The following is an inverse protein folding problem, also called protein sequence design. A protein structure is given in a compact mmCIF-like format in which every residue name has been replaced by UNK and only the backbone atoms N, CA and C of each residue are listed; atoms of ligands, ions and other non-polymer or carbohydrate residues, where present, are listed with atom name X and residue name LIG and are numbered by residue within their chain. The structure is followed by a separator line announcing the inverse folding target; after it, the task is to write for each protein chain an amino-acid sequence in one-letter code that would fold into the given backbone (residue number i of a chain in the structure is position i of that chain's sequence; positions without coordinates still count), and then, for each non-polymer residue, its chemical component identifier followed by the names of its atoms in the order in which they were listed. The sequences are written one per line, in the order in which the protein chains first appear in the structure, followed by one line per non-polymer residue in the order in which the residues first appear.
data_IF_666864837678
#
_entry.id   IF_666864837678
#
_cell.length_a   1.000
_cell.length_b   1.000
_cell.length_c   1.000
_cell.angle_alpha   90.00
_cell.angle_beta   90.00
_cell.angle_gamma   90.00
#
_symmetry.space_group_name_H-M   'P 1'
#
loop_
_entity.id
_entity.type
_entity.pdbx_description
1 polymer ?
#
# COMPACT_ATOMS: atom_id res chain seq x y z
N UNK A 1 4.74 -33.86 1.61
CA UNK A 1 5.05 -32.17 3.00
C UNK A 1 5.09 -31.59 1.43
N UNK A 2 4.54 -30.45 2.21
CA UNK A 2 4.70 -28.81 1.33
C UNK A 2 6.30 -28.44 1.07
N UNK A 3 6.90 -28.36 0.21
CA UNK A 3 8.33 -27.82 -0.17
C UNK A 3 7.70 -25.79 0.68
N UNK A 4 9.07 -25.56 1.04
CA UNK A 4 9.47 -24.21 1.62
C UNK A 4 9.83 -23.29 0.40
N UNK A 5 9.49 -22.11 0.30
CA UNK A 5 9.50 -20.97 -1.08
C UNK A 5 11.19 -21.47 -1.53
N UNK A 6 12.16 -20.92 -0.49
CA UNK A 6 13.64 -21.51 -0.46
C UNK A 6 14.20 -22.91 -1.51
N UNK A 7 13.33 -24.01 -0.85
CA UNK A 7 13.58 -25.00 -1.74
C UNK A 7 13.28 -25.23 -2.91
N UNK A 8 11.49 -24.72 -3.11
CA UNK A 8 11.41 -24.68 -4.62
C UNK A 8 12.50 -23.46 -5.69
N UNK A 9 12.97 -22.74 -4.97
CA UNK A 9 13.99 -22.11 -5.72
C UNK A 9 14.99 -22.90 -5.96
N UNK A 10 15.63 -23.36 -4.74
CA UNK A 10 16.72 -24.32 -5.01
C UNK A 10 16.41 -25.22 -6.27
N UNK A 11 15.58 -25.90 -6.14
CA UNK A 11 14.84 -26.82 -7.39
C UNK A 11 14.82 -26.40 -8.79
N UNK A 12 14.55 -25.66 -8.68
CA UNK A 12 14.09 -24.15 -10.15
C UNK A 12 15.75 -23.76 -10.35
N UNK A 13 16.24 -24.02 -9.96
CA UNK A 13 18.12 -23.22 -10.15
C UNK A 13 18.55 -24.48 -10.47
N UNK A 14 18.56 -25.75 -9.88
CA UNK A 14 19.00 -26.86 -10.16
C UNK A 14 18.52 -27.69 -11.64
N UNK A 15 16.92 -27.03 -11.85
CA UNK A 15 16.49 -27.41 -12.91
C UNK A 15 17.14 -26.75 -14.22
N UNK A 16 17.74 -25.32 -13.76
CA UNK A 16 17.69 -24.39 -14.85
C UNK A 16 19.32 -24.90 -15.22
N UNK A 17 20.02 -25.19 -14.56
CA UNK A 17 22.21 -24.99 -14.50
C UNK A 17 22.03 -26.94 -15.46
N UNK A 18 20.99 -28.05 -15.31
CA UNK A 18 20.70 -29.41 -16.14
C UNK A 18 19.90 -29.31 -16.94
N UNK A 19 18.97 -28.99 -17.32
CA UNK A 19 17.87 -28.94 -18.01
C UNK A 19 17.51 -30.59 -18.25
N UNK A 20 17.40 -31.04 -17.05
CA UNK A 20 16.81 -32.49 -17.27
C UNK A 20 16.47 -32.03 -15.30
N UNK A 21 15.52 -33.36 -15.59
CA UNK A 21 14.69 -33.34 -14.57
C UNK A 21 14.82 -34.39 -13.15
N UNK A 22 15.82 -35.67 -13.94
CA UNK A 22 16.70 -36.33 -13.12
C UNK A 22 18.09 -35.84 -12.37
N UNK A 23 18.67 -35.43 -13.00
CA UNK A 23 19.76 -34.89 -12.59
C UNK A 23 19.74 -33.52 -12.03
N UNK A 24 18.83 -32.95 -11.96
CA UNK A 24 18.07 -32.14 -10.89
C UNK A 24 17.48 -32.58 -9.63
N UNK A 25 16.74 -33.11 -10.28
CA UNK A 25 16.19 -34.18 -8.56
C UNK A 25 17.68 -34.81 -7.88
N UNK A 26 18.30 -35.32 -8.16
CA UNK A 26 19.74 -35.57 -7.64
C UNK A 26 20.80 -34.55 -6.51
N UNK A 27 20.50 -33.16 -7.60
CA UNK A 27 21.59 -31.77 -7.14
C UNK A 27 20.45 -31.29 -5.97
N UNK A 28 19.11 -31.02 -6.41
CA UNK A 28 17.94 -30.87 -4.81
C UNK A 28 17.91 -31.39 -4.14
N UNK A 29 18.10 -32.98 -4.40
CA UNK A 29 17.57 -34.22 -3.09
C UNK A 29 15.89 -34.45 -3.15
N UNK A 30 15.10 -34.06 -4.17
CA UNK A 30 13.84 -34.10 -4.35
C UNK A 30 13.73 -35.31 -5.47
N UNK A 31 12.58 -35.66 -5.17
CA UNK A 31 11.89 -37.03 -6.10
C UNK A 31 11.65 -36.09 -7.92
N UNK A 32 11.99 -36.97 -9.02
CA UNK A 32 12.35 -36.41 -10.17
C UNK A 32 10.71 -35.51 -10.83
N UNK A 33 9.59 -36.23 -10.50
CA UNK A 33 8.18 -35.90 -10.43
C UNK A 33 7.65 -34.71 -9.66
N UNK A 34 8.21 -33.87 -8.59
CA UNK A 34 8.46 -32.74 -7.85
C UNK A 34 9.13 -31.75 -8.91
N UNK A 35 10.30 -32.08 -9.39
CA UNK A 35 11.10 -31.01 -10.34
C UNK A 35 9.95 -30.98 -11.40
N UNK A 36 9.55 -31.95 -11.98
CA UNK A 36 8.57 -31.48 -13.76
C UNK A 36 7.07 -31.15 -13.03
N UNK A 37 6.87 -31.49 -12.07
CA UNK A 37 5.73 -30.25 -11.22
C UNK A 37 5.75 -28.82 -10.95
N UNK A 38 6.85 -28.57 -10.35
CA UNK A 38 7.48 -27.11 -10.35
C UNK A 38 7.47 -26.28 -11.91
N UNK A 39 8.52 -27.14 -12.53
CA UNK A 39 8.57 -26.65 -13.33
C UNK A 39 7.41 -26.46 -14.54
N UNK A 40 6.33 -27.32 -15.00
CA UNK A 40 5.76 -27.55 -15.27
C UNK A 40 4.52 -26.12 -14.90
N UNK A 41 4.26 -26.54 -13.69
CA UNK A 41 3.77 -24.95 -13.20
C UNK A 41 4.53 -23.42 -13.60
N UNK A 42 5.49 -23.64 -13.19
CA UNK A 42 6.35 -22.22 -13.96
C UNK A 42 5.97 -22.03 -15.23
N UNK A 43 6.23 -23.13 -16.39
CA UNK A 43 5.87 -23.01 -17.85
C UNK A 43 4.98 -22.36 -18.25
N UNK A 44 3.87 -22.95 -17.82
CA UNK A 44 2.43 -22.04 -17.62
C UNK A 44 2.47 -20.52 -17.29
N UNK A 45 3.37 -20.09 -16.48
CA UNK A 45 3.32 -18.73 -15.83
C UNK A 45 2.65 -18.72 -14.84
N UNK A 46 2.63 -19.41 -13.99
CA UNK A 46 1.72 -19.29 -12.71
C UNK A 46 2.88 -19.30 -11.72
N UNK A 47 2.40 -18.78 -10.36
CA UNK A 47 3.96 -18.20 -9.48
C UNK A 47 3.84 -20.15 -8.50
N UNK A 48 4.37 -20.57 -8.97
CA UNK A 48 5.11 -22.31 -7.89
C UNK A 48 5.14 -21.96 -6.86
N UNK A 49 4.78 -20.69 -5.87
CA UNK A 49 5.13 -20.11 -4.13
C UNK A 49 3.89 -20.34 -4.15
N UNK A 50 2.80 -19.19 -5.06
CA UNK A 50 1.43 -19.20 -4.58
C UNK A 50 0.99 -20.71 -4.20
N UNK A 51 0.11 -21.22 -3.07
CA UNK A 51 -0.34 -22.11 -2.81
C UNK A 51 -1.80 -22.19 -3.01
N UNK A 52 -1.85 -22.80 -4.68
CA UNK A 52 -3.62 -23.47 -4.67
C UNK A 52 -4.55 -23.31 -3.74
N UNK A 53 -5.32 -22.62 -3.42
CA UNK A 53 -6.70 -22.62 -2.86
C UNK A 53 -7.50 -23.77 -2.88
N UNK A 54 -7.68 -24.72 -2.29
CA UNK A 54 -8.91 -25.39 -2.44
C UNK A 54 -10.16 -24.49 -2.57
N UNK A 55 -10.85 -24.89 -3.77
CA UNK A 55 -12.56 -24.24 -3.95
C UNK A 55 -13.33 -24.33 -2.32
N UNK A 56 -13.83 -23.57 -2.31
CA UNK A 56 -14.88 -23.47 -0.98
C UNK A 56 -16.25 -23.07 -1.55
N UNK A 57 -17.25 -23.60 -0.59
CA UNK A 57 -18.80 -23.76 -1.08
C UNK A 57 -19.28 -22.31 -1.12
N UNK A 58 -18.28 -21.14 -0.45
CA UNK A 58 -18.50 -19.69 -0.87
C UNK A 58 -17.85 -19.18 -1.76
N UNK A 59 -16.88 -19.75 -2.18
CA UNK A 59 -16.51 -19.09 -3.84
C UNK A 59 -17.19 -18.59 -4.72
N UNK A 60 -18.91 -18.90 -5.16
CA UNK A 60 -19.21 -18.32 -6.39
C UNK A 60 -19.78 -17.35 -5.42
N UNK A 61 -20.19 -17.16 -4.30
CA UNK A 61 -20.55 -16.19 -3.49
C UNK A 61 -20.01 -14.97 -3.47
N UNK A 62 -18.24 -14.66 -3.84
CA UNK A 62 -17.93 -13.76 -3.51
C UNK A 62 -17.74 -12.96 -4.11
N UNK A 63 -18.08 -12.62 -5.66
CA UNK A 63 -18.44 -11.63 -6.24
C UNK A 63 -19.65 -10.82 -5.75
N UNK A 64 -20.62 -11.48 -4.91
CA UNK A 64 -21.82 -10.92 -4.37
C UNK A 64 -21.53 -9.95 -3.23
N UNK A 65 -20.42 -10.66 -2.08
CA UNK A 65 -19.58 -10.10 -1.12
C UNK A 65 -19.27 -8.67 -1.66
N UNK A 66 -17.87 -8.99 -2.91
CA UNK A 66 -17.26 -7.75 -3.11
C UNK A 66 -18.24 -6.72 -3.52
N UNK A 67 -19.61 -6.76 -4.73
CA UNK A 67 -19.95 -5.83 -4.45
C UNK A 67 -21.09 -5.08 -3.10
N UNK A 68 -21.25 -5.79 -2.43
CA UNK A 68 -21.90 -5.25 -1.21
C UNK A 68 -20.46 -4.47 -0.26
N UNK A 69 -19.36 -5.05 -0.23
CA UNK A 69 -18.51 -4.04 0.61
C UNK A 69 -18.44 -2.54 0.01
N UNK A 70 -18.40 -3.11 -1.61
CA UNK A 70 -18.07 -1.71 -2.55
C UNK A 70 -19.24 -0.88 -2.03
N UNK A 71 -20.09 -1.44 -2.16
CA UNK A 71 -21.63 -0.14 -1.75
C UNK A 71 -21.66 0.30 -0.87
N UNK A 72 -21.33 -0.34 0.31
CA UNK A 72 -21.47 0.25 1.52
C UNK A 72 -19.62 0.77 2.15
N UNK A 73 -19.03 0.94 1.46
CA UNK A 73 -17.51 1.24 1.68
C UNK A 73 -17.12 1.09 2.69
N UNK A 74 -16.82 -0.52 3.12
CA UNK A 74 -16.14 -1.54 3.47
C UNK A 74 -17.40 -1.45 5.38
N UNK A 75 -19.03 -0.83 4.92
CA UNK A 75 -19.12 -0.52 6.11
C UNK A 75 -20.19 -1.73 6.83
N UNK A 76 -20.41 -3.11 5.31
CA UNK A 76 -21.84 -3.77 5.97
C UNK A 76 -21.25 -4.75 6.69
N UNK A 77 -22.50 -5.03 7.76
CA UNK A 77 -22.29 -6.10 8.57
C UNK A 77 -22.42 -7.45 8.19
N UNK A 78 -21.59 -8.63 8.45
CA UNK A 78 -21.58 -9.44 7.62
C UNK A 78 -22.77 -10.40 8.01
N UNK A 79 -23.50 -9.91 9.08
CA UNK A 79 -24.84 -10.96 9.42
C UNK A 79 -25.98 -10.61 8.11
N UNK A 80 -26.15 -9.18 7.68
CA UNK A 80 -26.80 -8.77 6.57
C UNK A 80 -26.33 -9.24 5.24
N UNK A 81 -24.89 -9.33 5.51
CA UNK A 81 -24.21 -9.73 3.72
C UNK A 81 -24.85 -11.64 4.06
N UNK A 82 -24.61 -11.78 5.14
CA UNK A 82 -25.38 -14.02 5.36
C UNK A 82 -26.61 -13.68 4.81
N UNK A 83 -27.58 -12.57 5.38
CA UNK A 83 -29.16 -13.00 5.00
C UNK A 83 -29.27 -12.79 3.55
N UNK A 84 -28.82 -12.24 2.66
CA UNK A 84 -28.96 -11.99 1.43
C UNK A 84 -27.91 -12.82 1.15
N UNK A 85 -26.93 -13.73 0.94
CA UNK A 85 -26.40 -14.73 0.93
C UNK A 85 -27.22 -16.52 0.91
N UNK A 86 -28.07 -16.47 1.93
CA UNK A 86 -28.96 -17.23 2.48
C UNK A 86 -30.34 -17.63 1.23
N UNK A 87 -30.40 -16.25 0.97
CA UNK A 87 -31.66 -16.12 -0.10
C UNK A 87 -31.21 -16.19 -1.28
N UNK A 88 -30.38 -15.92 -2.02
CA UNK A 88 -29.54 -16.82 -2.85
C UNK A 88 -29.22 -18.04 -2.90
N UNK A 89 -29.23 -18.90 -1.96
CA UNK A 89 -29.11 -20.46 -2.09
C UNK A 89 -27.92 -20.58 -1.06
N UNK A 90 -27.24 -19.98 -0.64
CA UNK A 90 -26.39 -20.21 0.09
C UNK A 90 -26.79 -21.34 1.23
N UNK A 91 -25.98 -22.55 1.35
CA UNK A 91 -26.14 -23.28 2.48
C UNK A 91 -25.33 -23.57 3.38
N UNK A 92 -24.17 -22.34 3.20
CA UNK A 92 -22.86 -22.55 4.13
C UNK A 92 -23.51 -21.71 5.55
N UNK A 93 -22.26 -21.88 6.27
CA UNK A 93 -22.79 -21.19 8.28
C UNK A 93 -22.29 -19.70 7.99
N UNK A 94 -22.90 -19.33 8.74
CA UNK A 94 -23.18 -18.17 9.24
C UNK A 94 -21.36 -17.17 9.51
N UNK A 95 -20.64 -18.44 10.01
CA UNK A 95 -19.48 -18.26 10.08
C UNK A 95 -17.81 -18.35 8.76
N UNK A 96 -18.23 -18.95 8.23
CA UNK A 96 -17.75 -19.09 6.49
C UNK A 96 -18.20 -17.47 5.66
N UNK A 97 -19.22 -17.10 6.24
CA UNK A 97 -19.74 -15.96 6.11
C UNK A 97 -19.03 -14.85 6.44
N UNK A 98 -18.50 -14.79 7.42
CA UNK A 98 -18.20 -13.25 8.55
C UNK A 98 -16.67 -13.84 7.70
N UNK A 99 -16.13 -14.91 7.50
CA UNK A 99 -14.67 -14.83 6.94
C UNK A 99 -14.30 -13.88 6.34
N UNK A 100 -15.51 -14.57 4.61
CA UNK A 100 -15.20 -14.16 3.53
C UNK A 100 -15.45 -12.63 3.56
N UNK A 101 -16.40 -11.99 4.09
CA UNK A 101 -17.07 -10.54 4.39
C UNK A 101 -15.60 -9.63 5.01
N UNK A 102 -14.77 -10.38 5.91
CA UNK A 102 -13.93 -10.01 6.87
C UNK A 102 -12.59 -10.24 5.51
N UNK A 103 -12.22 -10.63 4.63
CA UNK A 103 -11.35 -11.04 3.37
C UNK A 103 -11.42 -10.09 2.72
N UNK A 104 -12.97 -9.73 2.13
CA UNK A 104 -12.81 -8.91 1.21
C UNK A 104 -12.82 -7.27 2.02
N UNK A 105 -12.96 -7.06 2.90
CA UNK A 105 -13.05 -5.97 4.14
C UNK A 105 -12.14 -5.49 3.39
N UNK A 106 -11.05 -6.20 4.19
CA UNK A 106 -9.55 -6.67 4.33
C UNK A 106 -9.13 -6.05 2.83
N UNK A 107 -9.23 -6.73 1.80
CA UNK A 107 -9.01 -6.57 0.63
C UNK A 107 -9.02 -5.20 -0.28
N UNK A 108 -10.77 -4.52 -0.04
CA UNK A 108 -10.89 -3.12 -0.68
C UNK A 108 -10.12 -2.27 0.59
N UNK A 109 -10.25 -1.91 2.03
CA UNK A 109 -8.90 -1.29 2.43
C UNK A 109 -7.90 -1.79 1.62
N UNK A 110 -7.38 -2.53 1.56
CA UNK A 110 -6.17 -2.00 1.13
C UNK A 110 -6.04 -1.68 -0.59
N UNK A 111 -6.55 -1.68 -1.15
CA UNK A 111 -7.09 -0.69 -2.63
C UNK A 111 -7.33 0.61 -2.35
N UNK A 112 -7.96 0.90 -1.21
CA UNK A 112 -8.63 1.97 -0.77
C UNK A 112 -8.28 3.30 0.38
N UNK A 113 -6.93 2.35 0.85
CA UNK A 113 -6.02 3.17 2.00
C UNK A 113 -5.54 4.25 0.77
N UNK A 114 -5.29 5.48 1.75
CA UNK A 114 -4.42 6.63 1.26
C UNK A 114 -2.93 5.74 0.93
N UNK A 115 -2.29 5.75 0.01
CA UNK A 115 -1.00 5.28 -0.16
C UNK A 115 -0.48 6.48 0.27
N UNK A 116 0.58 6.24 1.52
CA UNK A 116 1.79 6.79 1.59
C UNK A 116 2.80 6.58 1.03
N UNK A 117 3.14 7.60 0.37
CA UNK A 117 4.02 7.76 -0.49
C UNK A 117 5.40 7.63 0.70
N UNK A 118 6.42 7.46 0.53
CA UNK A 118 7.55 8.06 1.38
C UNK A 118 7.89 8.97 0.49
N UNK A 119 7.50 10.53 1.23
CA UNK A 119 8.51 11.37 0.62
C UNK A 119 9.99 11.82 1.27
N UNK A 120 11.04 11.59 0.62
CA UNK A 120 12.46 11.80 0.61
C UNK A 120 12.67 12.88 0.23
N UNK A 121 13.02 14.43 1.09
CA UNK A 121 12.93 15.41 0.94
C UNK A 121 14.80 15.70 0.75
N UNK A 122 15.47 15.91 -0.71
CA UNK A 122 16.46 16.51 -1.09
C UNK A 122 17.12 17.74 -0.79
N UNK A 123 18.13 18.01 0.09
CA UNK A 123 18.66 19.49 0.43
C UNK A 123 18.30 20.34 -0.66
N UNK A 124 17.90 21.33 -0.41
CA UNK A 124 17.91 22.61 -1.52
C UNK A 124 16.63 22.25 -2.35
N UNK A 125 15.45 21.23 -2.72
CA UNK A 125 14.67 21.02 -3.56
C UNK A 125 13.29 21.14 -3.28
N UNK A 126 13.28 21.51 -1.87
CA UNK A 126 12.05 21.11 -1.61
C UNK A 126 12.11 22.28 -0.37
N UNK A 127 11.03 23.45 -0.46
CA UNK A 127 10.22 23.93 0.80
C UNK A 127 9.08 24.20 0.93
N UNK A 128 8.24 23.37 1.97
CA UNK A 128 6.86 23.83 2.23
C UNK A 128 6.33 24.48 3.24
N UNK A 129 5.72 25.36 2.46
CA UNK A 129 4.76 26.81 3.56
C UNK A 129 3.38 26.39 4.06
N UNK A 130 2.92 26.92 4.65
CA UNK A 130 1.75 26.92 5.09
C UNK A 130 1.09 28.34 5.61
N UNK A 131 0.04 28.49 6.03
CA UNK A 131 -0.53 29.81 6.09
C UNK A 131 -1.47 29.56 7.53
N UNK A 132 -0.81 29.84 8.92
CA UNK A 132 -1.34 29.70 10.44
C UNK A 132 -2.29 30.75 10.51
N UNK A 133 -3.70 31.17 11.19
CA UNK A 133 -4.32 32.32 11.80
C UNK A 133 -3.12 32.53 13.46
N UNK A 134 -2.84 33.62 13.32
CA UNK A 134 -2.13 34.74 14.08
C UNK A 134 -2.66 35.25 15.34
N UNK A 135 -2.09 35.78 16.45
CA UNK A 135 -2.59 36.48 17.10
C UNK A 135 -3.30 37.64 16.96
N UNK A 136 -4.64 38.16 17.78
CA UNK A 136 -5.12 39.85 16.87
C UNK A 136 -4.27 40.85 17.68
N UNK A 137 -3.21 41.71 16.48
CA UNK A 137 -2.96 42.72 17.16
C UNK A 137 -4.03 43.73 16.50
N UNK A 138 -3.94 44.96 17.66
CA UNK A 138 -4.66 46.36 16.86
C UNK A 138 -6.01 46.18 16.32
N UNK A 139 -6.64 45.03 17.35
CA UNK A 139 -8.15 44.55 16.66
C UNK A 139 -8.15 43.51 15.31
N UNK A 140 -7.03 43.45 14.43
CA UNK A 140 -6.97 42.94 13.45
C UNK A 140 -6.19 41.88 13.11
N UNK A 141 -6.94 41.16 12.48
CA UNK A 141 -5.94 39.25 12.53
C UNK A 141 -5.23 39.47 11.65
N UNK A 142 -4.46 38.70 12.51
CA UNK A 142 -3.10 38.33 11.34
C UNK A 142 -2.68 37.04 10.91
N UNK A 143 -2.09 36.93 10.05
CA UNK A 143 -1.70 35.44 9.60
C UNK A 143 -0.20 35.26 9.37
N UNK A 144 0.13 33.93 9.80
CA UNK A 144 1.36 33.38 9.99
C UNK A 144 1.82 32.83 8.82
N UNK A 145 2.76 33.44 8.13
CA UNK A 145 2.91 32.57 7.09
C UNK A 145 4.39 31.99 7.75
N UNK A 146 4.18 30.56 7.23
CA UNK A 146 5.33 29.56 8.09
C UNK A 146 5.88 28.54 6.80
N UNK A 147 6.82 29.20 6.65
CA UNK A 147 7.82 28.34 5.76
C UNK A 147 8.76 27.52 6.42
N UNK A 148 9.41 26.22 5.92
CA UNK A 148 10.47 25.53 6.49
C UNK A 148 11.11 24.35 5.54
N UNK A 149 12.27 24.49 5.66
CA UNK A 149 12.92 23.38 4.25
C UNK A 149 12.90 22.25 4.85
N UNK A 150 12.17 20.98 4.01
CA UNK A 150 12.08 20.06 4.37
C UNK A 150 13.13 19.13 4.84
N UNK A 151 14.23 19.41 4.47
CA UNK A 151 15.31 18.48 4.53
C UNK A 151 16.44 18.88 5.80
N UNK A 152 16.11 19.88 5.99
CA UNK A 152 17.39 20.43 7.77
C UNK A 152 16.37 20.79 8.74
N UNK A 153 14.74 20.92 8.53
CA UNK A 153 13.35 21.35 9.39
C UNK A 153 13.47 22.83 9.90
N UNK A 154 14.72 23.32 9.10
CA UNK A 154 14.90 25.11 9.09
C UNK A 154 13.30 25.45 9.04
N UNK A 155 12.67 26.76 10.65
CA UNK A 155 11.84 27.31 10.19
C UNK A 155 11.33 28.93 10.09
N UNK A 156 10.44 29.41 9.25
CA UNK A 156 11.06 30.84 9.21
C UNK A 156 9.23 30.90 9.02
N UNK A 157 8.88 31.73 10.09
CA UNK A 157 8.05 32.49 10.40
C UNK A 157 7.66 33.74 10.20
N UNK A 158 6.44 34.05 9.70
CA UNK A 158 6.57 35.90 9.18
C UNK A 158 4.45 36.09 9.59
N UNK A 159 4.72 37.28 10.03
CA UNK A 159 3.73 37.75 10.75
C UNK A 159 3.21 39.00 9.20
N UNK A 160 2.07 38.66 8.91
CA UNK A 160 1.62 39.19 7.93
C UNK A 160 0.06 39.38 8.46
N UNK A 161 -0.65 40.64 7.06
CA UNK A 161 -1.87 41.22 7.37
C UNK A 161 -2.85 40.71 6.57
N UNK A 162 -2.42 40.15 5.09
CA UNK A 162 -3.37 39.61 4.23
C UNK A 162 -2.26 38.24 3.31
N UNK A 163 -3.16 37.73 2.33
CA UNK A 163 -2.35 36.65 1.55
C UNK A 163 -2.53 37.10 0.08
N UNK A 164 -2.33 38.74 -0.09
CA UNK A 164 -1.67 39.04 -1.76
C UNK A 164 -0.93 38.51 -2.18
N UNK A 165 -0.56 38.07 -3.33
CA UNK A 165 0.66 37.81 -4.11
C UNK A 165 1.62 38.05 -4.46
N UNK A 166 1.42 40.16 -4.10
CA UNK A 166 2.46 40.87 -3.98
C UNK A 166 3.29 40.85 -2.67
N UNK A 167 2.67 40.44 -1.53
CA UNK A 167 2.93 40.61 -0.39
C UNK A 167 3.52 38.88 -0.07
N UNK A 168 3.48 38.18 -0.95
CA UNK A 168 4.33 36.72 -1.40
C UNK A 168 5.33 36.71 -1.66
N UNK A 169 5.53 37.26 -2.70
CA UNK A 169 6.96 37.45 -3.38
C UNK A 169 7.80 38.42 -2.90
N UNK A 170 7.38 39.65 -1.54
CA UNK A 170 8.52 39.48 -0.94
C UNK A 170 8.70 38.85 0.26
N UNK A 171 7.89 38.23 1.13
CA UNK A 171 7.91 37.03 1.84
C UNK A 171 8.40 36.28 1.72
N UNK A 172 8.45 35.39 0.26
CA UNK A 172 9.62 34.40 -0.20
C UNK A 172 10.59 34.75 -0.49
N UNK A 173 11.39 36.01 -1.46
CA UNK A 173 12.93 36.70 -1.62
C UNK A 173 13.27 36.68 -0.02
N UNK A 174 12.71 36.79 0.79
CA UNK A 174 13.11 37.05 2.53
C UNK A 174 13.45 35.86 2.92
N UNK A 175 12.63 35.17 2.58
CA UNK A 175 12.52 33.37 3.01
C UNK A 175 13.46 32.61 2.38
N UNK A 176 13.69 32.72 0.96
CA UNK A 176 14.85 32.28 -0.14
C UNK A 176 16.02 32.74 0.54
N UNK A 177 16.15 34.17 0.44
CA UNK A 177 17.61 34.49 0.86
C UNK A 177 17.86 34.25 2.40
N UNK A 178 16.94 33.78 3.33
CA UNK A 178 17.79 33.10 4.40
C UNK A 178 17.68 31.40 4.46
N UNK A 179 17.30 31.33 3.64
CA UNK A 179 17.66 29.97 3.57
C UNK A 179 18.53 29.30 2.76
N UNK A 180 19.30 30.13 1.59
CA UNK A 180 19.97 29.42 0.73
C UNK A 180 21.34 29.87 1.77
N UNK A 181 21.26 30.79 2.28
CA UNK A 181 22.94 31.15 2.99
C UNK A 181 22.76 30.14 4.46
N UNK A 182 22.10 29.17 4.72
CA UNK A 182 21.72 28.56 5.58
C UNK A 182 21.89 27.00 5.38
N UNK A 183 21.55 26.63 4.42
CA UNK A 183 21.94 25.22 3.13
C UNK A 183 23.27 24.82 3.65
N UNK A 184 24.32 25.74 3.31
CA UNK A 184 25.73 25.56 2.92
C UNK A 184 26.41 25.08 4.43
N UNK A 185 25.48 25.07 5.44
CA UNK A 185 26.38 25.21 6.69
C UNK A 185 25.59 23.41 7.50
N UNK A 186 25.55 22.76 6.68
CA UNK A 186 24.48 21.55 7.22
C UNK A 186 24.72 20.26 6.18
#
# INVERSE_FOLDING_TARGET
MTKSDREIMEILEAFDLTRCAHSAAELAGVDEKTVKRYVAIRDVGKDPLVRTRRARSIDPFLGKIEELVDKSQGRVRADVAHQRLVAMGFTGTDRTTRRAVAEAKAAWKAGHRRKYRPWLPEPGMWCQFDWGEGPRVGGRRTQLFCAWLSWSRYRVVIANWDQTLALWCLVWTRCCADSVARQRIC
#
